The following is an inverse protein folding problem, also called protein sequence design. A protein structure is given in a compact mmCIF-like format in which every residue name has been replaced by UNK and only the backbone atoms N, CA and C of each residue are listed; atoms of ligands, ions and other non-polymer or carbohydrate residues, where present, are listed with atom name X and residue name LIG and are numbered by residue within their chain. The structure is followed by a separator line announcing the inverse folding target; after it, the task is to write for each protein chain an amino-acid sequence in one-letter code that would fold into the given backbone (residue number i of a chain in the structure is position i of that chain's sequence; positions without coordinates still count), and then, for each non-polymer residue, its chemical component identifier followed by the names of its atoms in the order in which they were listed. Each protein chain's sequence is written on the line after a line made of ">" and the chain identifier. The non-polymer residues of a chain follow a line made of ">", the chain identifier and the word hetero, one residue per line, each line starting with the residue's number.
data_IF_139934422739
#
_entry.id   IF_139934422739
#
_cell.length_a   1.000
_cell.length_b   1.000
_cell.length_c   1.000
_cell.angle_alpha   90.00
_cell.angle_beta   90.00
_cell.angle_gamma   90.00
#
_symmetry.space_group_name_H-M   'P 1'
#
loop_
_entity.id
_entity.type
_entity.pdbx_description
1 polymer ?
#
# COMPACT_ATOMS: atom_id res chain seq x y z
N UNK A 1 -3.35 27.36 3.16
CA UNK A 1 -4.07 25.94 2.26
C UNK A 1 -2.75 25.36 2.56
N UNK A 2 -2.87 23.75 2.80
CA UNK A 2 -1.22 23.32 3.42
C UNK A 2 -0.45 22.92 1.79
N UNK A 3 0.29 22.61 2.21
CA UNK A 3 1.31 21.77 0.69
C UNK A 3 1.41 20.54 -0.05
N UNK A 4 0.89 20.09 1.42
CA UNK A 4 1.13 18.40 1.01
C UNK A 4 -0.74 17.62 1.58
N UNK A 5 -1.26 16.85 1.25
CA UNK A 5 -2.22 15.77 1.58
C UNK A 5 -1.92 14.78 1.96
N UNK A 6 -1.55 14.49 3.33
CA UNK A 6 -1.20 12.87 3.90
C UNK A 6 -1.80 12.38 4.34
N UNK A 7 -1.99 10.95 4.29
CA UNK A 7 -3.09 10.09 4.69
C UNK A 7 -2.53 8.82 5.29
N UNK A 8 -2.31 8.43 6.11
CA UNK A 8 -1.54 6.84 6.77
C UNK A 8 -3.44 5.90 7.23
N UNK A 9 -2.76 5.10 6.25
CA UNK A 9 -3.75 3.88 6.53
C UNK A 9 -3.53 2.69 7.50
N UNK A 10 -3.67 2.21 8.46
CA UNK A 10 -3.33 0.85 9.36
C UNK A 10 -4.57 -0.17 9.29
N UNK A 11 -4.20 -1.03 7.98
CA UNK A 11 -5.49 -1.95 7.62
C UNK A 11 -5.35 -3.36 8.70
N UNK A 12 -6.21 -4.21 9.21
CA UNK A 12 -6.17 -4.90 10.09
C UNK A 12 -6.78 -6.14 9.81
N UNK A 13 -6.85 -7.26 9.95
CA UNK A 13 -7.72 -8.37 9.02
C UNK A 13 -7.81 -8.29 7.59
N UNK A 14 -6.73 -8.32 6.94
CA UNK A 14 -6.45 -8.31 5.84
C UNK A 14 -6.71 -10.03 4.99
N UNK A 15 -6.91 -9.82 3.90
CA UNK A 15 -6.91 -10.69 3.15
C UNK A 15 -5.15 -11.51 2.59
N UNK A 16 -3.94 -12.00 3.13
CA UNK A 16 -2.77 -12.14 2.86
C UNK A 16 -2.74 -12.96 1.54
N UNK A 17 -3.75 -13.62 0.76
CA UNK A 17 -3.85 -13.67 -0.02
C UNK A 17 -3.32 -12.48 -1.45
N UNK A 18 -3.72 -11.17 -0.92
CA UNK A 18 -3.67 -10.13 -1.81
C UNK A 18 -2.37 -9.20 -1.69
N UNK A 19 -1.43 -10.23 -0.67
CA UNK A 19 -0.03 -8.71 -0.57
C UNK A 19 1.06 -9.87 -1.70
N UNK A 20 0.66 -9.87 -2.83
CA UNK A 20 2.21 -9.77 -3.89
C UNK A 20 1.86 -9.08 -4.96
N UNK A 21 3.01 -9.36 -5.18
CA UNK A 21 3.25 -7.88 -6.90
C UNK A 21 2.04 -8.00 -7.42
N UNK A 22 1.56 -8.76 -8.27
CA UNK A 22 0.38 -8.92 -8.99
C UNK A 22 -0.71 -7.92 -8.94
N UNK A 23 -1.36 -8.50 -7.50
CA UNK A 23 -2.35 -7.86 -6.65
C UNK A 23 -2.16 -6.31 -6.32
N UNK A 24 -0.66 -6.18 -5.73
CA UNK A 24 -0.73 -4.76 -5.52
C UNK A 24 -0.62 -3.81 -6.97
N UNK A 25 -0.27 -4.06 -8.11
CA UNK A 25 0.09 -3.90 -9.31
C UNK A 25 -1.34 -3.40 -9.59
N UNK A 26 -2.34 -4.19 -9.35
CA UNK A 26 -3.92 -4.02 -9.43
C UNK A 26 -4.52 -2.31 -8.64
N UNK A 27 -3.80 -2.77 -7.44
CA UNK A 27 -4.36 -2.38 -6.41
C UNK A 27 -3.53 -0.58 -6.41
N UNK A 28 -2.63 -0.62 -6.49
CA UNK A 28 -2.34 0.82 -7.23
C UNK A 28 -2.67 1.77 -8.10
N UNK A 29 -3.28 0.89 -9.29
CA UNK A 29 -4.23 1.24 -10.33
C UNK A 29 -5.68 1.72 -10.04
N UNK A 30 -6.13 0.72 -9.33
CA UNK A 30 -7.20 1.30 -8.90
C UNK A 30 -7.21 2.51 -8.03
N UNK A 31 -6.19 2.74 -6.84
CA UNK A 31 -6.59 3.76 -6.20
C UNK A 31 -6.49 4.90 -6.84
N UNK A 32 -4.93 4.55 -7.62
CA UNK A 32 -4.64 6.12 -8.32
C UNK A 32 -5.68 6.44 -9.20
N UNK A 33 -6.62 5.76 -9.68
CA UNK A 33 -7.68 5.87 -10.18
C UNK A 33 -8.85 6.89 -9.85
N UNK A 34 -9.23 6.26 -8.44
CA UNK A 34 -10.36 6.54 -7.96
C UNK A 34 -9.56 7.93 -7.15
N UNK A 35 -8.33 8.09 -6.70
CA UNK A 35 -7.79 9.35 -5.96
C UNK A 35 -7.19 10.37 -7.06
N UNK A 36 -7.72 10.19 -8.47
CA UNK A 36 -6.95 11.41 -9.55
C UNK A 36 -5.71 11.17 -9.34
N UNK A 37 -4.67 10.13 -9.74
CA UNK A 37 -3.51 10.42 -9.05
C UNK A 37 -2.94 9.81 -10.81
N UNK A 38 -2.17 10.20 -11.34
CA UNK A 38 -1.14 9.98 -12.61
C UNK A 38 0.48 9.29 -11.94
N UNK A 39 -0.11 7.77 -12.12
CA UNK A 39 1.28 6.97 -11.81
C UNK A 39 2.22 7.47 -12.74
N UNK A 40 3.51 6.83 -11.86
CA UNK A 40 5.29 6.88 -12.01
C UNK A 40 5.66 6.08 -12.41
N UNK A 41 7.20 6.01 -12.06
CA UNK A 41 7.33 4.78 -11.64
C UNK A 41 7.32 4.15 -10.29
N UNK A 42 7.57 2.39 -9.77
CA UNK A 42 7.53 1.80 -8.80
C UNK A 42 8.25 0.98 -8.45
N UNK A 43 8.81 0.99 -7.00
CA UNK A 43 9.85 0.20 -6.77
C UNK A 43 9.37 -0.95 -5.71
N UNK A 44 10.09 -1.95 -5.69
CA UNK A 44 9.41 -2.83 -4.89
C UNK A 44 10.83 -3.42 -3.51
N UNK A 45 10.43 -3.97 -2.47
CA UNK A 45 11.23 -4.77 -1.55
C UNK A 45 10.21 -5.66 -0.79
N UNK A 46 10.81 -6.86 -1.46
CA UNK A 46 10.56 -8.16 -0.82
C UNK A 46 11.39 -9.42 -1.14
N UNK A 47 11.25 -10.53 -0.61
CA UNK A 47 12.08 -12.00 -0.86
C UNK A 47 11.87 -12.69 -2.62
N UNK A 48 10.79 -11.75 -3.25
CA UNK A 48 11.22 -12.56 -4.82
C UNK A 48 12.41 -12.43 -5.76
N UNK A 49 12.66 -13.88 -5.31
CA UNK A 49 13.91 -14.17 -6.29
C UNK A 49 15.02 -14.33 -5.38
N UNK A 50 14.97 -14.18 -4.12
CA UNK A 50 16.00 -14.20 -2.78
C UNK A 50 15.86 -15.87 -2.37
N UNK A 51 17.27 -16.05 -2.32
CA UNK A 51 17.25 -17.53 -1.58
C UNK A 51 16.43 -17.82 -0.13
N UNK A 52 16.19 -19.18 -0.39
CA UNK A 52 15.59 -19.46 1.43
C UNK A 52 16.28 -19.19 2.18
N UNK A 53 17.89 -19.16 2.06
CA UNK A 53 18.32 -18.84 3.31
C UNK A 53 18.54 -17.44 3.33
N UNK A 54 18.56 -16.62 2.77
CA UNK A 54 18.07 -15.19 3.34
C UNK A 54 17.02 -14.33 3.48
N UNK A 55 15.76 -15.11 2.69
CA UNK A 55 14.47 -14.33 3.21
C UNK A 55 14.20 -13.94 4.47
N UNK A 56 13.07 -13.44 5.13
CA UNK A 56 12.51 -13.02 5.99
C UNK A 56 12.11 -13.83 6.83
N UNK A 57 11.90 -14.30 7.84
CA UNK A 57 11.33 -15.23 8.44
C UNK A 57 10.59 -14.68 9.63
N UNK A 58 10.75 -13.62 10.18
CA UNK A 58 10.09 -12.82 11.77
C UNK A 58 8.83 -12.60 10.99
N UNK A 59 8.14 -12.23 11.32
CA UNK A 59 6.48 -11.82 11.22
C UNK A 59 6.52 -10.51 11.11
N UNK A 60 7.34 -9.78 11.38
CA UNK A 60 7.69 -7.93 10.92
C UNK A 60 8.19 -7.88 9.89
N UNK A 61 8.77 -8.82 8.97
CA UNK A 61 9.94 -8.60 8.10
C UNK A 61 9.50 -9.17 7.08
N UNK A 62 8.79 -10.43 7.23
CA UNK A 62 7.85 -11.17 6.14
C UNK A 62 7.45 -10.64 5.05
N UNK A 63 7.18 -9.62 3.97
CA UNK A 63 6.33 -8.90 3.67
C UNK A 63 6.63 -8.45 1.72
N UNK A 64 5.97 -7.73 1.31
CA UNK A 64 6.12 -6.96 0.16
C UNK A 64 6.25 -5.26 0.87
N UNK A 65 6.87 -4.62 0.48
CA UNK A 65 7.10 -3.53 0.56
C UNK A 65 6.68 -2.98 -1.05
N UNK A 66 6.28 -1.36 -0.98
CA UNK A 66 6.36 -0.98 -2.35
C UNK A 66 6.12 0.76 -2.32
N UNK A 67 7.04 1.19 -2.94
CA UNK A 67 6.89 2.36 -3.38
C UNK A 67 6.56 2.96 -4.87
N UNK A 68 5.16 3.66 -5.01
CA UNK A 68 4.71 3.51 -6.08
C UNK A 68 4.81 5.40 -6.15
N UNK A 69 5.28 5.96 -6.97
CA UNK A 69 5.94 7.55 -7.18
C UNK A 69 4.75 7.76 -8.19
N UNK A 70 3.66 8.61 -7.59
CA UNK A 70 2.95 9.65 -8.28
C UNK A 70 3.56 10.76 -8.77
N UNK A 71 2.62 11.71 -9.57
CA UNK A 71 3.52 12.84 -10.25
C UNK A 71 3.62 14.10 -9.12
N UNK A 72 4.46 14.25 -8.93
CA UNK A 72 4.99 15.15 -7.75
C UNK A 72 4.88 14.64 -6.16
N UNK A 73 4.87 13.65 -6.10
CA UNK A 73 4.35 12.41 -5.01
C UNK A 73 4.73 11.35 -4.81
N UNK A 74 4.05 10.63 -3.45
CA UNK A 74 4.01 8.76 -3.91
C UNK A 74 3.00 8.25 -2.81
N UNK A 75 2.69 6.99 -2.86
CA UNK A 75 2.21 6.13 -2.37
C UNK A 75 3.35 4.88 -1.62
N UNK A 76 3.33 4.80 -0.83
CA UNK A 76 4.08 3.45 -0.21
C UNK A 76 3.27 2.78 0.60
N UNK A 77 3.29 1.34 0.38
CA UNK A 77 2.59 0.72 1.41
C UNK A 77 3.49 -0.76 1.94
N UNK A 78 3.05 -1.25 3.06
CA UNK A 78 4.22 -2.04 3.70
C UNK A 78 3.21 -3.61 3.74
N UNK A 79 2.96 -4.68 3.30
CA UNK A 79 2.36 -5.72 3.67
C UNK A 79 2.88 -6.87 4.53
N UNK A 80 2.12 -6.92 6.10
CA UNK A 80 2.79 -8.46 6.56
C UNK A 80 2.17 -9.35 6.55
N UNK A 81 2.45 -10.71 5.90
CA UNK A 81 1.63 -11.67 5.47
C UNK A 81 1.23 -12.36 6.81
N UNK A 82 1.97 -12.41 7.63
CA UNK A 82 1.91 -12.95 8.62
C UNK A 82 1.44 -12.43 10.25
N UNK A 83 0.60 -11.21 9.88
CA UNK A 83 -0.09 -10.42 10.61
C UNK A 83 -1.54 -9.76 9.88
N UNK A 84 -1.56 -10.12 8.85
CA UNK A 84 -2.62 -9.80 8.31
C UNK A 84 -2.84 -8.17 8.27
N UNK A 85 -1.82 -7.54 7.96
CA UNK A 85 -1.94 -6.20 7.81
C UNK A 85 -1.55 -5.77 7.23
N UNK A 86 -1.81 -4.59 6.35
CA UNK A 86 -1.46 -3.37 5.43
C UNK A 86 -1.24 -1.78 5.93
N UNK A 87 0.09 -1.72 5.53
CA UNK A 87 0.05 0.05 6.20
C UNK A 87 0.39 1.17 4.75
N UNK A 88 -0.33 1.72 4.62
CA UNK A 88 -0.99 2.34 3.01
C UNK A 88 -0.12 3.85 3.70
N UNK A 89 0.95 4.21 3.32
CA UNK A 89 1.43 6.25 3.12
C UNK A 89 0.66 6.48 1.89
N UNK A 90 0.09 7.82 1.71
CA UNK A 90 -0.68 8.28 0.62
C UNK A 90 -0.49 9.66 0.85
N UNK A 91 0.90 10.27 0.36
CA UNK A 91 1.47 11.57 0.09
C UNK A 91 0.64 12.43 -1.53
N UNK A 92 0.57 13.32 -1.32
CA UNK A 92 0.06 13.75 -2.17
C UNK A 92 0.25 15.67 -2.19
N UNK A 93 0.77 16.76 -3.31
CA UNK A 93 0.46 17.87 -3.52
C UNK A 93 -0.92 18.56 -3.80
N UNK A 94 -1.52 16.88 -4.35
CA UNK A 94 -3.08 17.43 -5.30
C UNK A 94 -3.95 17.14 -4.03
N UNK A 95 -4.74 17.46 -3.84
CA UNK A 95 -5.97 17.03 -2.67
C UNK A 95 -6.81 16.21 -4.11
N UNK A 96 -7.05 15.19 -2.70
CA UNK A 96 -8.03 13.92 -2.96
C UNK A 96 -8.79 13.46 -1.72
N UNK A 97 -9.96 13.14 -2.10
CA UNK A 97 -11.20 12.44 -1.19
C UNK A 97 -9.84 11.76 0.36
N UNK A 98 -9.90 11.25 1.25
CA UNK A 98 -9.28 10.30 1.94
C UNK A 98 -10.26 9.37 2.03
N UNK A 99 -11.66 9.78 2.12
CA UNK A 99 -12.64 8.69 2.51
C UNK A 99 -12.63 7.08 1.40
N UNK A 100 -12.63 7.97 0.05
CA UNK A 100 -12.08 6.99 -0.94
C UNK A 100 -11.07 6.45 -1.18
N UNK A 101 -10.21 7.07 -0.95
CA UNK A 101 -8.93 6.47 -1.09
C UNK A 101 -8.74 5.13 0.40
N UNK A 102 -9.21 5.65 1.52
CA UNK A 102 -9.47 4.33 2.58
C UNK A 102 -10.37 3.27 1.88
N UNK A 103 -11.27 3.25 1.42
CA UNK A 103 -13.06 2.53 0.86
C UNK A 103 -11.77 1.40 -0.07
N UNK A 104 -10.89 2.30 -0.59
CA UNK A 104 -10.56 1.48 -2.10
C UNK A 104 -10.01 0.60 -1.25
N UNK A 105 -9.02 1.04 -0.14
CA UNK A 105 -8.41 -0.06 0.27
C UNK A 105 -8.59 -1.24 1.12
N UNK A 106 -9.52 -0.78 1.91
CA UNK A 106 -10.33 -1.72 2.53
C UNK A 106 -10.69 -2.70 1.73
N UNK A 107 -11.35 -2.00 0.70
CA UNK A 107 -12.17 -3.19 -0.20
C UNK A 107 -11.17 -3.95 -1.06
N UNK A 108 -9.92 -3.72 -0.87
CA UNK A 108 -8.87 -4.30 -1.90
C UNK A 108 -8.09 -5.47 -0.82
N UNK A 109 -7.75 -5.13 -0.07
CA UNK A 109 -7.19 -5.73 1.18
C UNK A 109 -8.17 -6.54 2.19
N UNK A 110 -9.47 -6.54 1.44
CA UNK A 110 -10.73 -7.29 2.52
C UNK A 110 -10.33 -6.77 4.18
N UNK A 111 -10.07 -5.57 4.21
CA UNK A 111 -9.69 -5.77 5.41
C UNK A 111 -10.63 -5.18 6.86
N UNK A 112 -11.11 -6.15 7.71
CA UNK A 112 -11.99 -5.82 8.49
C UNK A 112 -12.19 -4.34 9.68
N UNK A 113 -10.91 -3.97 9.77
CA UNK A 113 -11.01 -2.54 10.10
C UNK A 113 -9.65 -1.74 9.99
N UNK A 114 -10.05 -0.52 9.77
CA UNK A 114 -8.84 0.40 9.55
C UNK A 114 -8.86 2.06 10.47
N UNK A 115 -7.61 2.42 10.77
CA UNK A 115 -7.01 3.32 11.66
C UNK A 115 -6.47 4.26 10.08
N UNK A 116 -7.00 5.33 10.47
CA UNK A 116 -6.41 6.33 9.88
C UNK A 116 -6.03 7.75 10.56
N UNK A 117 -4.85 8.19 9.53
CA UNK A 117 -3.99 9.51 11.13
C UNK A 117 -3.73 10.03 9.85
#
# INVERSE_FOLDING_TARGET
>A
MPYGHELILDLHGCDAATFNRESLDGYFERLCNAIDMVRCERYWWDDVGVSPEEQQTLAHTKGTSAVQFILTSSIVIHTLEMLDAAYVNIFSCKEFDPATAKRVSMEWFKAETCREH
#
